data_IF_681729977775
#
_entry.id   IF_681729977775
#
_cell.length_a   1.000
_cell.length_b   1.000
_cell.length_c   1.000
_cell.angle_alpha   90.00
_cell.angle_beta   90.00
_cell.angle_gamma   90.00
#
_symmetry.space_group_name_H-M   'P 1'
#
loop_
_entity.id
_entity.type
_entity.pdbx_description
1 polymer ?
#
# COMPACT_ATOMS: atom_id res chain seq x y z
N UNK A 1 -5.23 -25.00 8.62
CA UNK A 1 -5.90 -25.04 7.17
C UNK A 1 -5.79 -24.28 6.59
N UNK A 2 -5.13 -24.23 4.98
CA UNK A 2 -4.53 -22.81 4.98
C UNK A 2 -6.44 -22.56 4.45
N UNK A 3 -6.59 -20.75 4.41
CA UNK A 3 -7.12 -20.28 4.14
C UNK A 3 -8.32 -20.48 2.61
N UNK A 4 -9.43 -20.66 2.72
CA UNK A 4 -9.87 -21.78 1.31
C UNK A 4 -11.00 -20.73 0.69
N UNK A 5 -11.13 -19.32 1.04
CA UNK A 5 -12.45 -18.87 0.85
C UNK A 5 -11.74 -18.04 -0.56
N UNK A 6 -12.95 -18.05 -1.28
CA UNK A 6 -12.79 -17.93 -2.69
C UNK A 6 -11.96 -16.46 -2.55
N UNK A 7 -11.61 -16.24 -3.71
CA UNK A 7 -10.83 -15.24 -3.97
C UNK A 7 -11.35 -14.42 -5.16
N UNK A 8 -11.87 -13.35 -5.46
CA UNK A 8 -12.40 -12.40 -6.18
C UNK A 8 -10.89 -12.23 -7.44
N UNK A 9 -11.27 -13.05 -8.86
CA UNK A 9 -10.02 -12.96 -9.69
C UNK A 9 -10.21 -11.16 -10.18
N UNK A 10 -10.90 -10.04 -9.89
CA UNK A 10 -10.63 -8.66 -10.02
C UNK A 10 -9.51 -8.37 -9.20
N UNK A 11 -9.70 -8.41 -8.13
CA UNK A 11 -8.92 -8.13 -7.13
C UNK A 11 -7.32 -8.44 -6.74
N UNK A 12 -6.23 -7.76 -6.15
CA UNK A 12 -5.32 -7.79 -5.72
C UNK A 12 -5.30 -8.90 -4.72
N UNK A 13 -4.15 -9.97 -4.46
CA UNK A 13 -4.29 -11.07 -3.23
C UNK A 13 -2.41 -10.51 -2.60
N UNK A 14 -2.49 -10.28 -1.08
CA UNK A 14 -1.17 -10.65 -0.85
C UNK A 14 -1.47 -11.94 -0.10
N UNK A 15 0.06 -12.40 -0.08
CA UNK A 15 0.13 -14.15 0.46
C UNK A 15 0.99 -13.92 1.07
N UNK A 16 0.79 -14.07 2.14
CA UNK A 16 2.15 -13.63 3.73
C UNK A 16 2.31 -15.75 3.80
N UNK A 17 3.32 -15.77 4.06
CA UNK A 17 4.23 -16.94 4.46
C UNK A 17 4.78 -16.99 5.85
N UNK A 18 3.84 -17.38 6.68
CA UNK A 18 4.80 -17.26 8.12
C UNK A 18 5.35 -18.73 8.87
N UNK A 19 6.10 -18.59 9.69
CA UNK A 19 6.59 -19.77 10.47
C UNK A 19 5.33 -20.03 11.72
N UNK A 20 4.80 -21.12 11.54
CA UNK A 20 3.60 -21.59 12.13
C UNK A 20 3.77 -21.68 13.66
N UNK A 21 5.17 -21.54 14.05
CA UNK A 21 5.49 -21.86 15.28
C UNK A 21 5.38 -20.80 16.07
N UNK A 22 5.11 -19.45 15.57
CA UNK A 22 5.11 -18.36 16.11
C UNK A 22 3.75 -17.90 16.36
N UNK A 23 2.97 -18.07 16.94
CA UNK A 23 1.67 -17.26 17.41
C UNK A 23 1.23 -16.15 16.41
N UNK A 24 2.34 -15.43 17.32
CA UNK A 24 2.11 -13.76 17.34
C UNK A 24 2.33 -13.17 15.46
N UNK A 25 2.89 -13.86 14.58
CA UNK A 25 3.29 -13.70 13.04
C UNK A 25 2.16 -13.94 12.22
N UNK A 26 0.79 -14.78 13.06
CA UNK A 26 -0.55 -14.60 12.37
C UNK A 26 -1.13 -13.07 12.81
N UNK A 27 -1.34 -13.08 14.31
CA UNK A 27 -2.00 -11.82 14.14
C UNK A 27 -1.10 -10.10 13.68
N UNK A 28 0.15 -10.28 13.45
CA UNK A 28 0.91 -9.48 12.68
C UNK A 28 0.41 -9.28 10.81
N UNK A 29 0.44 -10.64 10.84
CA UNK A 29 0.05 -10.83 9.33
C UNK A 29 -1.36 -10.41 8.92
N UNK A 30 -2.25 -10.32 9.78
CA UNK A 30 -3.59 -9.78 9.52
C UNK A 30 -3.75 -8.09 9.84
N UNK A 31 -2.47 -7.69 10.82
CA UNK A 31 -2.69 -6.02 10.72
C UNK A 31 -1.94 -5.55 9.86
N UNK A 32 -0.78 -6.35 9.10
CA UNK A 32 0.18 -5.86 8.60
C UNK A 32 -1.10 -5.72 6.73
N UNK A 33 -1.81 -6.67 6.34
CA UNK A 33 -2.84 -7.00 5.59
C UNK A 33 -4.11 -5.47 5.59
N UNK A 34 -4.55 -5.25 7.02
CA UNK A 34 -5.57 -4.23 7.46
C UNK A 34 -5.18 -2.80 7.28
N UNK A 35 -3.82 -2.46 7.67
CA UNK A 35 -3.16 -1.58 7.67
C UNK A 35 -3.04 -1.00 5.95
N UNK A 36 -2.25 -2.13 5.35
CA UNK A 36 -1.90 -2.03 3.78
C UNK A 36 -3.48 -1.76 2.99
N UNK A 37 -4.26 -2.63 3.11
CA UNK A 37 -5.18 -2.54 2.62
C UNK A 37 -5.75 -0.73 2.90
N UNK A 38 -6.03 -0.27 3.86
CA UNK A 38 -6.44 1.43 4.06
C UNK A 38 -5.70 1.98 3.17
N UNK A 39 -4.07 1.94 3.59
CA UNK A 39 -3.10 3.00 2.99
C UNK A 39 -3.76 2.60 1.19
N UNK A 40 -3.52 1.54 0.45
CA UNK A 40 -4.04 1.33 -0.87
C UNK A 40 -5.76 1.67 -1.16
N UNK A 41 -6.49 1.39 -0.58
CA UNK A 41 -7.64 2.40 -0.31
C UNK A 41 -7.61 3.79 -0.63
N UNK A 42 -6.69 4.41 -0.20
CA UNK A 42 -6.56 6.09 -0.10
C UNK A 42 -5.69 6.45 -1.08
N UNK A 43 -4.97 5.76 -1.79
CA UNK A 43 -4.40 5.75 -3.52
C UNK A 43 -5.26 5.64 -4.48
N UNK A 44 -5.86 4.44 -4.21
CA UNK A 44 -7.37 4.08 -5.67
C UNK A 44 -8.25 3.06 -5.16
N UNK A 45 -9.32 3.66 -4.40
CA UNK A 45 -10.64 3.13 -4.05
C UNK A 45 -11.00 1.98 -4.43
N UNK A 46 -10.61 1.82 -5.81
CA UNK A 46 -11.42 0.13 -6.50
C UNK A 46 -10.47 -0.55 -5.78
N UNK A 47 -9.89 -0.72 -5.19
CA UNK A 47 -8.13 -1.94 -5.16
C UNK A 47 -8.88 -2.37 -3.86
N UNK A 48 -9.44 -3.09 -3.72
CA UNK A 48 -9.80 -4.26 -2.21
C UNK A 48 -8.83 -5.51 -2.08
N UNK A 49 -7.62 -5.19 -1.31
CA UNK A 49 -6.55 -5.75 -1.42
C UNK A 49 -7.65 -7.49 -0.41
N UNK A 50 -7.19 -8.53 -1.12
CA UNK A 50 -7.45 -9.84 -0.66
C UNK A 50 -6.23 -10.50 0.29
N UNK A 51 -6.28 -11.67 0.87
CA UNK A 51 -5.42 -12.02 1.78
C UNK A 51 -5.33 -13.59 1.72
N UNK A 52 -4.06 -14.04 1.44
CA UNK A 52 -3.62 -15.35 1.46
C UNK A 52 -2.39 -15.84 2.82
N UNK A 53 -3.19 -16.94 3.52
CA UNK A 53 -1.96 -16.97 4.66
C UNK A 53 -1.48 -18.46 4.36
N UNK A 54 -0.14 -18.59 4.17
CA UNK A 54 0.07 -19.50 4.79
C UNK A 54 -0.45 -21.13 3.38
N UNK A 55 -0.50 -20.53 2.24
CA UNK A 55 -1.25 -21.01 1.01
C UNK A 55 -0.33 -22.53 0.44
N UNK A 56 1.12 -21.72 0.63
CA UNK A 56 2.07 -22.93 -0.23
C UNK A 56 2.38 -23.85 0.90
N UNK A 57 2.74 -24.92 1.07
CA UNK A 57 3.26 -25.36 2.09
C UNK A 57 3.36 -25.63 3.20
N UNK A 58 4.57 -26.31 3.66
CA UNK A 58 4.89 -26.04 5.22
C UNK A 58 5.39 -24.66 4.73
N UNK A 59 5.48 -23.68 5.33
CA UNK A 59 6.77 -22.32 5.45
C UNK A 59 8.10 -22.84 6.26
N UNK A 60 9.08 -22.12 5.77
CA UNK A 60 10.15 -22.27 6.02
C UNK A 60 9.89 -21.68 7.71
N UNK A 61 11.09 -22.25 8.98
CA UNK A 61 11.42 -22.14 10.19
C UNK A 61 11.76 -20.05 10.55
N UNK A 62 11.11 -19.70 11.04
CA UNK A 62 11.05 -18.02 11.38
C UNK A 62 11.34 -17.13 10.17
N UNK A 63 10.27 -17.94 9.07
CA UNK A 63 10.17 -16.79 7.55
C UNK A 63 9.35 -16.41 8.35
N UNK A 64 8.71 -14.82 7.66
CA UNK A 64 8.01 -13.74 7.52
C UNK A 64 7.53 -13.07 5.89
N UNK A 65 7.31 -14.24 4.97
CA UNK A 65 7.41 -13.77 3.57
C UNK A 65 6.13 -13.23 2.96
N UNK A 66 6.35 -12.27 2.43
CA UNK A 66 5.15 -11.53 1.60
C UNK A 66 5.47 -11.01 0.08
N UNK A 67 4.17 -11.33 -0.45
CA UNK A 67 4.43 -11.50 -1.76
C UNK A 67 3.09 -10.17 -2.19
N UNK A 68 2.91 -10.21 -3.39
CA UNK A 68 1.38 -9.85 -4.11
C UNK A 68 1.76 -10.04 -5.59
N UNK A 69 0.52 -10.41 -5.90
CA UNK A 69 -0.32 -10.73 -7.24
C UNK A 69 -1.05 -9.62 -7.89
N UNK A 70 -1.53 -8.87 -8.88
CA UNK A 70 -2.50 -8.43 -9.58
C UNK A 70 -3.54 -9.16 -9.36
N UNK A 71 -3.79 -10.40 -9.82
CA UNK A 71 -4.64 -11.53 -9.58
C UNK A 71 -4.42 -12.34 -8.61
N UNK A 72 -5.62 -13.59 -8.53
CA UNK A 72 -5.49 -14.85 -7.84
C UNK A 72 -4.85 -15.46 -8.44
N UNK A 73 -3.36 -16.36 -7.99
CA UNK A 73 -2.67 -17.48 -9.17
C UNK A 73 -2.18 -18.46 -7.56
N UNK A 74 -2.17 -19.59 -8.35
CA UNK A 74 -1.58 -20.73 -7.45
C UNK A 74 -0.02 -20.67 -8.14
N UNK A 75 0.42 -20.30 -9.18
CA UNK A 75 1.81 -20.11 -9.62
C UNK A 75 2.79 -19.37 -9.03
N UNK A 76 3.24 -19.60 -7.89
CA UNK A 76 4.41 -18.71 -6.92
C UNK A 76 5.12 -17.70 -7.52
N UNK A 77 5.82 -18.41 -8.74
CA UNK A 77 6.64 -17.56 -9.84
C UNK A 77 5.79 -16.34 -10.23
N UNK A 78 4.80 -16.52 -11.00
CA UNK A 78 4.25 -15.28 -10.90
C UNK A 78 3.28 -14.15 -9.75
N UNK A 79 3.50 -14.47 -8.49
CA UNK A 79 4.05 -14.10 -7.18
C UNK A 79 4.76 -13.23 -7.33
N UNK A 80 5.11 -11.47 -7.00
CA UNK A 80 6.08 -10.52 -7.02
C UNK A 80 6.47 -10.55 -5.61
N UNK A 81 7.63 -11.02 -4.84
CA UNK A 81 7.65 -10.70 -3.40
C UNK A 81 8.16 -9.44 -3.25
N UNK A 82 7.76 -8.98 -1.51
CA UNK A 82 8.00 -7.75 -1.53
C UNK A 82 9.15 -7.44 -0.20
N UNK A 83 8.81 -8.65 0.38
CA UNK A 83 9.63 -9.12 1.89
C UNK A 83 10.02 -10.33 1.75
N UNK A 84 11.47 -10.44 2.52
CA UNK A 84 11.36 -11.66 3.34
C UNK A 84 12.03 -11.39 4.77
N UNK A 85 11.63 -12.33 5.47
CA UNK A 85 12.15 -12.19 7.09
C UNK A 85 12.96 -12.92 7.42
N UNK A 86 13.10 -14.09 6.44
CA UNK A 86 14.20 -14.96 7.00
C UNK A 86 15.85 -14.73 7.23
N UNK A 87 16.12 -13.18 6.56
CA UNK A 87 17.69 -13.45 6.96
C UNK A 87 17.97 -11.76 8.04
N UNK A 88 16.27 -11.91 8.27
CA UNK A 88 16.36 -9.99 8.92
C UNK A 88 16.44 -10.85 10.74
N UNK A 89 17.61 -9.65 11.28
CA UNK A 89 17.82 -10.13 12.46
C UNK A 89 17.92 -8.08 13.56
N UNK A 90 17.49 -8.31 14.44
CA UNK A 90 16.59 -9.00 15.57
C UNK A 90 15.18 -9.30 15.18
N UNK A 91 15.16 -10.51 15.59
CA UNK A 91 13.62 -11.54 15.04
C UNK A 91 12.46 -10.33 15.42
N UNK A 92 12.24 -9.28 15.48
CA UNK A 92 11.40 -8.08 15.91
C UNK A 92 11.14 -7.79 14.26
N UNK A 93 12.47 -7.33 14.01
CA UNK A 93 12.60 -6.98 12.29
C UNK A 93 12.27 -7.93 11.34
N UNK A 94 11.61 -9.40 11.18
CA UNK A 94 11.40 -10.09 10.38
C UNK A 94 9.72 -9.90 9.80
N UNK A 95 9.28 -9.01 10.54
CA UNK A 95 7.83 -8.47 10.03
C UNK A 95 7.94 -7.23 9.94
N UNK A 96 7.98 -6.65 8.07
CA UNK A 96 7.53 -5.22 7.97
C UNK A 96 6.47 -4.56 8.51
N UNK A 97 6.87 -2.90 8.46
CA UNK A 97 5.74 -2.29 8.70
C UNK A 97 5.04 -1.70 7.13
N UNK A 98 3.93 -1.62 7.33
CA UNK A 98 3.34 -0.89 6.25
C UNK A 98 4.34 0.30 5.16
N UNK A 99 5.03 0.80 5.61
CA UNK A 99 6.02 1.78 5.03
C UNK A 99 7.05 1.20 4.07
N UNK A 100 7.76 0.23 4.90
CA UNK A 100 8.81 -0.55 4.58
C UNK A 100 8.21 -1.58 3.34
N UNK A 101 6.75 -1.64 2.79
CA UNK A 101 6.35 -2.45 1.76
C UNK A 101 5.35 -1.85 0.78
N UNK A 102 4.77 -0.57 1.33
CA UNK A 102 3.63 0.15 0.56
C UNK A 102 4.68 0.41 -1.01
N UNK A 103 5.74 1.38 -0.78
CA UNK A 103 5.71 1.30 -2.35
C UNK A 103 6.27 -0.14 -3.39
N UNK A 104 6.97 -0.91 -2.83
CA UNK A 104 6.68 -1.88 -3.88
C UNK A 104 5.53 -2.31 -4.29
N UNK A 105 4.73 -2.78 -3.17
CA UNK A 105 3.14 -3.15 -3.34
C UNK A 105 2.73 -2.43 -4.70
N UNK A 106 2.50 -1.12 -4.36
CA UNK A 106 1.79 -0.05 -4.97
C UNK A 106 3.20 -0.33 -6.74
N UNK A 107 4.49 -0.47 -6.73
CA UNK A 107 4.96 -0.82 -7.98
C UNK A 107 4.41 -2.15 -8.86
N UNK A 108 4.42 -3.25 -8.01
CA UNK A 108 3.71 -4.61 -8.59
C UNK A 108 2.61 -4.52 -9.09
N UNK A 109 1.60 -3.50 -8.36
CA UNK A 109 0.28 -3.70 -8.73
C UNK A 109 0.01 -2.90 -9.77
N UNK A 110 1.18 -1.62 -10.51
CA UNK A 110 1.35 -0.70 -11.36
C UNK A 110 0.37 0.32 -11.26
N UNK A 111 -0.03 0.76 -9.52
CA UNK A 111 -0.72 1.96 -9.04
C UNK A 111 0.45 2.95 -9.54
N UNK A 112 -0.56 4.17 -9.18
CA UNK A 112 0.02 5.44 -9.37
C UNK A 112 1.17 5.80 -7.79
N UNK A 113 2.45 6.42 -8.07
CA UNK A 113 3.15 6.84 -7.06
C UNK A 113 2.39 7.84 -6.66
N UNK A 114 2.53 7.48 -4.69
CA UNK A 114 1.77 8.34 -4.04
C UNK A 114 2.51 9.86 -3.69
N UNK A 115 3.48 9.50 -3.61
CA UNK A 115 4.99 10.53 -3.71
C UNK A 115 4.66 11.59 -4.50
N UNK A 116 4.64 11.14 -6.26
CA UNK A 116 4.48 12.02 -7.02
C UNK A 116 2.93 12.78 -7.08
N UNK A 117 1.78 12.12 -6.78
CA UNK A 117 0.94 13.12 -6.52
C UNK A 117 0.80 13.91 -5.52
N UNK A 118 1.19 14.07 -4.26
CA UNK A 118 1.49 14.81 -3.43
C UNK A 118 2.51 15.44 -4.17
N UNK A 119 3.13 15.43 -4.81
CA UNK A 119 4.53 16.78 -5.16
C UNK A 119 3.27 17.59 -6.21
N UNK A 120 2.41 16.72 -7.24
CA UNK A 120 1.89 17.43 -8.67
C UNK A 120 0.92 18.37 -7.70
N UNK A 121 -0.06 18.13 -6.59
CA UNK A 121 -0.90 19.01 -6.05
C UNK A 121 0.05 19.80 -5.07
N UNK A 122 0.79 19.63 -4.95
CA UNK A 122 1.29 21.15 -3.88
C UNK A 122 1.75 21.87 -4.87
N UNK A 123 2.43 21.37 -6.46
CA UNK A 123 2.69 22.44 -7.39
C UNK A 123 1.34 23.40 -7.87
N UNK A 124 -0.08 22.36 -8.10
CA UNK A 124 -1.53 22.57 -8.59
C UNK A 124 -1.71 23.59 -7.43
N UNK A 125 -1.49 23.81 -6.21
CA UNK A 125 -2.23 24.38 -5.52
C UNK A 125 -1.34 25.91 -5.42
N UNK A 126 0.03 25.81 -5.75
CA UNK A 126 0.84 27.10 -5.63
C UNK A 126 0.29 28.21 -7.01
N UNK A 127 0.46 27.49 -8.13
CA UNK A 127 -0.60 27.98 -9.04
C UNK A 127 -1.58 28.99 -9.33
N UNK A 128 -2.14 28.38 -8.35
CA UNK A 128 -3.91 29.02 -7.82
C UNK A 128 -3.50 30.50 -6.93
N UNK A 129 -2.39 30.20 -5.95
CA UNK A 129 -2.50 31.55 -4.78
C UNK A 129 -1.79 32.98 -5.80
N UNK A 130 -1.03 32.23 -6.67
CA UNK A 130 -0.33 33.60 -7.02
C UNK A 130 -1.71 34.26 -8.40
N UNK A 131 -2.70 34.54 -8.11
CA UNK A 131 -3.73 34.98 -9.20
C UNK A 131 -4.80 35.69 -8.27
N UNK A 132 -4.42 35.67 -6.80
CA UNK A 132 -5.21 36.67 -5.74
C UNK A 132 -5.22 37.93 -5.52
N UNK A 133 -4.33 38.29 -5.83
CA UNK A 133 -3.24 39.90 -5.04
C UNK A 133 -3.68 41.05 -5.92
N UNK A 134 -4.05 40.90 -7.36
CA UNK A 134 -4.60 42.21 -7.69
C UNK A 134 -5.85 42.97 -8.22
N UNK A 135 -5.98 43.29 -7.03
CA UNK A 135 -7.45 44.74 -6.63
C UNK A 135 -7.31 44.79 -5.95
N UNK A 136 -6.49 45.80 -5.32
CA UNK A 136 -6.92 46.79 -4.69
C UNK A 136 -7.38 48.43 -5.12
N UNK A 137 -8.70 48.33 -4.98
CA UNK A 137 -9.44 49.60 -5.61
C UNK A 137 -8.93 51.25 -5.92
N UNK A 138 -9.08 51.41 -6.97
CA UNK A 138 -8.98 53.28 -6.92
C UNK A 138 -10.19 53.66 -7.02
N UNK A 139 -10.46 54.61 -5.88
CA UNK A 139 -11.63 55.28 -5.87
C UNK A 139 -11.97 56.73 -6.47
N UNK A 140 -12.37 56.56 -7.71
CA UNK A 140 -12.24 57.78 -8.20
C UNK A 140 -13.33 58.91 -7.27
N UNK A 141 -12.69 59.70 -6.76
CA UNK A 141 -13.65 61.31 -6.49
C UNK A 141 -13.68 62.43 -7.58
N UNK A 142 -14.68 62.51 -8.20
CA UNK A 142 -15.17 63.02 -9.03
C UNK A 142 -16.63 63.75 -9.18
N UNK A 143 -16.50 64.55 -8.22
CA UNK A 143 -18.35 64.99 -8.98
C UNK A 143 -18.00 66.60 -8.59
N UNK A 144 -17.84 67.77 -9.00
CA UNK A 144 -18.41 68.90 -8.88
C UNK A 144 -20.05 69.51 -8.36
N UNK A 145 -20.30 70.03 -7.75
CA UNK A 145 -20.55 71.71 -7.78
C UNK A 145 -20.66 72.51 -6.47
#
# INVERSE_FOLDING_TARGET
MPDKRPLDPLQPVLYIDHCRYRQTYRKRALLLHSSLAEALNAIQPRVKLQLRINDKGPPEDGSFEVAIAPQPTDDSKARQSVWTGLRRMPSASKVPHVDDILTPVCFALKLRDPHKESHRRMLTNLRHNEGSRARTRTIKNALNK
#
